data_IF_062821068079
#
_entry.id   IF_062821068079
#
_cell.length_a   1.000
_cell.length_b   1.000
_cell.length_c   1.000
_cell.angle_alpha   90.00
_cell.angle_beta   90.00
_cell.angle_gamma   90.00
#
_symmetry.space_group_name_H-M   'P 1'
#
loop_
_entity.id
_entity.type
_entity.pdbx_description
1 polymer ?
#
# COMPACT_ATOMS: atom_id res chain seq x y z
N UNK A 1 4.53 3.77 12.37
CA UNK A 1 4.44 2.60 11.59
C UNK A 1 4.32 3.04 10.23
N UNK A 2 3.07 4.14 9.71
CA UNK A 2 2.51 4.30 8.67
C UNK A 2 3.83 4.97 7.70
N UNK A 3 4.68 5.86 8.31
CA UNK A 3 6.01 6.13 7.45
C UNK A 3 6.76 4.99 7.04
N UNK A 4 6.78 3.59 7.70
CA UNK A 4 7.97 2.33 7.39
C UNK A 4 6.80 2.07 5.53
N UNK A 5 5.82 2.42 5.62
CA UNK A 5 4.98 1.52 4.87
C UNK A 5 5.37 2.71 3.10
N UNK A 6 5.06 4.33 3.64
CA UNK A 6 5.84 5.01 2.61
C UNK A 6 6.89 4.87 2.27
N UNK A 7 7.87 4.85 2.90
CA UNK A 7 9.02 4.66 2.62
C UNK A 7 9.49 3.21 1.90
N UNK A 8 9.08 2.29 2.24
CA UNK A 8 8.70 1.12 1.64
C UNK A 8 8.82 1.35 -0.06
N UNK A 9 7.27 2.02 0.03
CA UNK A 9 6.88 2.29 -1.41
C UNK A 9 7.45 3.32 -2.02
N UNK A 10 8.17 4.12 -1.67
CA UNK A 10 9.24 4.86 -2.21
C UNK A 10 10.52 4.78 -3.06
N UNK A 11 11.10 3.41 -2.04
CA UNK A 11 11.77 2.43 -2.99
C UNK A 11 11.03 1.70 -3.85
N UNK A 12 10.72 1.02 -3.42
CA UNK A 12 9.60 0.30 -4.83
C UNK A 12 9.72 1.06 -6.60
N UNK A 13 9.04 2.12 -6.18
CA UNK A 13 8.75 3.34 -7.18
C UNK A 13 9.86 4.11 -7.85
N UNK A 14 11.14 4.42 -6.50
CA UNK A 14 12.34 4.73 -7.54
C UNK A 14 13.43 4.04 -8.00
N UNK A 15 13.26 2.34 -6.88
CA UNK A 15 14.57 1.80 -7.93
C UNK A 15 14.49 0.88 -9.07
N UNK A 16 14.97 0.85 -9.33
CA UNK A 16 15.33 0.03 -10.71
C UNK A 16 15.11 -1.62 -10.47
N UNK A 17 13.68 -2.15 -10.51
CA UNK A 17 13.77 -3.63 -10.83
C UNK A 17 13.21 -3.66 -11.72
N UNK A 18 12.85 -4.71 -12.17
CA UNK A 18 12.08 -5.82 -13.33
C UNK A 18 10.09 -5.45 -12.73
N UNK A 19 10.06 -5.33 -14.05
CA UNK A 19 8.32 -4.93 -13.73
C UNK A 19 7.67 -5.89 -13.12
N UNK A 20 7.72 -7.24 -13.09
CA UNK A 20 7.27 -8.55 -12.49
C UNK A 20 7.53 -8.49 -11.09
N UNK A 21 8.80 -7.44 -10.33
CA UNK A 21 9.19 -7.91 -9.33
C UNK A 21 8.74 -6.33 -8.73
N UNK A 22 8.53 -5.60 -9.27
CA UNK A 22 8.03 -4.40 -8.95
C UNK A 22 6.44 -4.77 -8.39
N UNK A 23 5.80 -5.41 -9.31
CA UNK A 23 4.50 -5.39 -9.06
C UNK A 23 4.52 -6.64 -7.87
N UNK A 24 5.06 -7.79 -7.91
CA UNK A 24 4.96 -8.74 -6.42
C UNK A 24 5.63 -7.58 -5.37
N UNK A 25 6.41 -7.09 -5.38
CA UNK A 25 6.91 -5.66 -4.19
C UNK A 25 5.60 -4.78 -3.57
N UNK A 26 4.79 -4.43 -4.65
CA UNK A 26 3.42 -3.92 -4.37
C UNK A 26 2.89 -4.72 -3.94
N UNK A 27 2.15 -5.61 -4.38
CA UNK A 27 0.88 -6.77 -3.96
C UNK A 27 1.46 -7.01 -2.06
N UNK A 28 2.65 -7.45 -2.14
CA UNK A 28 3.14 -8.01 -0.89
C UNK A 28 3.08 -6.61 0.33
N UNK A 29 3.52 -5.27 -0.52
CA UNK A 29 3.40 -4.18 0.63
C UNK A 29 1.67 -3.58 0.97
N UNK A 30 0.87 -4.41 0.60
CA UNK A 30 -0.50 -4.35 0.24
C UNK A 30 -0.99 -5.01 1.03
N UNK A 31 -0.82 -6.18 1.22
CA UNK A 31 -1.22 -7.50 2.27
C UNK A 31 -0.25 -7.15 3.59
N UNK A 32 0.63 -6.93 3.73
CA UNK A 32 1.07 -6.40 5.00
C UNK A 32 0.60 -5.03 5.64
N UNK A 33 -0.06 -4.44 4.83
CA UNK A 33 -0.99 -2.98 5.37
C UNK A 33 -2.09 -3.43 5.65
N UNK A 34 -2.63 -4.14 5.04
CA UNK A 34 -3.81 -4.96 5.22
C UNK A 34 -3.89 -5.44 7.16
N UNK A 35 -2.91 -6.36 6.84
CA UNK A 35 -2.77 -6.85 8.33
C UNK A 35 -2.46 -6.15 9.27
N UNK A 36 -1.65 -5.47 9.10
CA UNK A 36 -0.72 -4.33 10.39
C UNK A 36 -1.54 -3.10 10.65
N UNK A 37 -2.69 -2.80 9.76
CA UNK A 37 -3.40 -1.97 10.28
C UNK A 37 -4.93 -2.48 10.70
N UNK A 38 -5.54 -3.51 10.05
CA UNK A 38 -6.77 -4.31 10.35
C UNK A 38 -7.57 -4.02 9.62
N UNK A 39 -7.38 -3.95 8.17
CA UNK A 39 -8.01 -3.24 6.97
C UNK A 39 -8.81 -3.91 6.94
N UNK A 40 -10.34 -3.36 6.57
CA UNK A 40 -11.39 -4.39 6.29
C UNK A 40 -10.98 -4.59 4.51
N UNK A 41 -11.57 -5.66 4.61
CA UNK A 41 -11.32 -6.65 3.45
C UNK A 41 -12.41 -6.15 1.96
N UNK A 42 -13.49 -5.69 2.51
CA UNK A 42 -14.40 -4.72 1.73
C UNK A 42 -14.59 -3.19 2.06
N UNK A 43 -14.84 -2.54 1.32
CA UNK A 43 -15.01 -0.66 1.77
C UNK A 43 -15.62 -0.48 3.13
N UNK A 44 -14.99 -0.41 3.74
CA UNK A 44 -15.88 0.33 4.98
C UNK A 44 -15.57 1.64 5.44
N UNK A 45 -16.79 2.90 5.33
CA UNK A 45 -16.67 4.03 4.98
C UNK A 45 -16.09 4.44 6.46
N UNK A 46 -16.98 4.21 7.52
CA UNK A 46 -16.78 4.63 8.93
C UNK A 46 -14.98 4.77 9.57
N UNK A 47 -14.64 2.92 8.64
CA UNK A 47 -12.91 2.92 9.00
C UNK A 47 -12.08 3.64 8.39
N UNK A 48 -12.50 3.98 6.97
CA UNK A 48 -11.98 4.71 6.27
C UNK A 48 -12.01 6.27 6.65
N UNK A 49 -12.85 6.44 7.06
CA UNK A 49 -13.35 8.41 7.98
C UNK A 49 -11.66 8.21 8.65
N UNK A 50 -11.80 7.33 9.96
CA UNK A 50 -11.32 7.13 11.01
C UNK A 50 -9.40 7.02 10.56
N UNK A 51 -9.55 6.48 9.51
CA UNK A 51 -8.30 6.25 9.27
C UNK A 51 -7.60 6.73 8.24
N UNK A 52 -8.31 8.17 7.35
CA UNK A 52 -7.76 8.74 5.94
C UNK A 52 -6.05 8.74 5.71
N UNK A 53 -5.67 8.81 6.16
CA UNK A 53 -3.94 8.73 5.92
C UNK A 53 -3.22 7.56 5.76
N UNK A 54 -3.84 6.42 6.24
CA UNK A 54 -3.83 4.94 5.84
C UNK A 54 -4.34 4.64 4.64
N UNK A 55 -5.92 4.65 4.21
CA UNK A 55 -6.42 4.65 2.79
C UNK A 55 -6.01 5.10 1.97
N UNK A 56 -5.29 6.81 2.17
CA UNK A 56 -4.86 7.69 0.85
C UNK A 56 -3.74 6.80 0.51
N UNK A 57 -2.48 6.50 1.57
CA UNK A 57 -1.46 5.74 0.91
C UNK A 57 -2.31 4.20 0.08
N UNK A 58 -2.41 3.53 0.63
CA UNK A 58 -3.04 2.12 0.05
C UNK A 58 -3.68 2.38 -0.65
N UNK A 59 -4.51 3.27 -1.58
CA UNK A 59 -4.99 3.83 -2.49
C UNK A 59 -3.96 3.82 -3.53
N UNK A 60 -2.82 5.21 -3.19
CA UNK A 60 -1.66 4.93 -3.74
C UNK A 60 -0.95 4.13 -4.49
N UNK A 61 -0.65 3.33 -3.33
CA UNK A 61 -0.29 1.93 -3.57
C UNK A 61 -0.68 0.87 -4.64
N UNK A 62 -1.65 0.69 -4.56
CA UNK A 62 -2.90 0.00 -5.10
C UNK A 62 -3.02 0.81 -7.05
N UNK A 63 -2.91 1.93 -6.82
CA UNK A 63 -2.71 2.53 -8.20
C UNK A 63 -1.29 2.39 -8.90
N UNK A 64 -0.48 1.97 -8.39
CA UNK A 64 0.94 1.72 -8.58
C UNK A 64 1.17 0.32 -8.84
N UNK A 65 0.04 -0.73 -9.32
CA UNK A 65 0.32 -2.50 -9.53
C UNK A 65 0.46 -2.40 -11.07
N UNK A 66 0.03 -1.34 -11.35
CA UNK A 66 -0.05 -0.90 -13.27
C UNK A 66 1.16 -0.36 -13.59
N UNK A 67 2.47 0.16 -13.22
CA UNK A 67 3.35 0.20 -13.66
C UNK A 67 4.17 -0.92 -13.81
#
# INVERSE_FOLDING_TARGET
MLQYYTKRFEVIIRGKYPANRKKLMIANLMSEMETAFNMPMQSNPEWEQENEEIIALYRRISASRNL
#
